data_IF_317067868315
#
_entry.id   IF_317067868315
#
_cell.length_a   1.000
_cell.length_b   1.000
_cell.length_c   1.000
_cell.angle_alpha   90.00
_cell.angle_beta   90.00
_cell.angle_gamma   90.00
#
_symmetry.space_group_name_H-M   'P 1'
#
loop_
_entity.id
_entity.type
_entity.pdbx_description
1 polymer ?
#
# COMPACT_ATOMS: atom_id res chain seq x y z
N UNK A 1 -28.08 75.36 9.55
CA UNK A 1 -27.80 74.09 8.51
C UNK A 1 -26.95 73.02 9.41
N UNK A 2 -27.35 72.06 10.44
CA UNK A 2 -26.40 71.49 11.07
C UNK A 2 -27.01 70.46 10.36
N UNK A 3 -26.19 69.20 9.74
CA UNK A 3 -25.92 68.08 9.29
C UNK A 3 -25.12 67.45 10.36
N UNK A 4 -25.86 66.74 11.53
CA UNK A 4 -25.85 65.43 11.18
C UNK A 4 -24.86 64.17 11.07
N UNK A 5 -23.44 64.90 11.53
CA UNK A 5 -22.12 64.14 11.79
C UNK A 5 -22.40 62.59 12.75
N UNK A 6 -23.29 62.19 13.83
CA UNK A 6 -23.68 61.47 14.43
C UNK A 6 -23.81 60.32 13.37
N UNK A 7 -24.28 59.94 12.39
CA UNK A 7 -24.84 58.89 12.02
C UNK A 7 -23.93 58.25 10.81
N UNK A 8 -22.68 58.70 11.07
CA UNK A 8 -22.11 58.60 9.81
C UNK A 8 -20.70 57.59 10.52
N UNK A 9 -20.67 57.65 11.96
CA UNK A 9 -19.53 57.21 12.85
C UNK A 9 -20.09 55.73 13.15
N UNK A 10 -21.50 56.02 13.51
CA UNK A 10 -22.71 54.53 13.94
C UNK A 10 -22.23 53.31 12.47
N UNK A 11 -22.98 53.93 11.08
CA UNK A 11 -22.50 53.41 10.67
C UNK A 11 -20.80 52.47 10.06
N UNK A 12 -19.78 53.19 9.93
CA UNK A 12 -18.60 52.58 10.59
C UNK A 12 -18.29 51.41 11.44
N UNK A 13 -18.85 51.94 12.56
CA UNK A 13 -18.92 50.92 13.59
C UNK A 13 -19.45 49.36 13.53
N UNK A 14 -20.81 49.64 12.18
CA UNK A 14 -21.65 48.21 11.99
C UNK A 14 -20.72 47.45 10.87
N UNK A 15 -19.46 48.09 10.31
CA UNK A 15 -19.12 47.75 9.47
C UNK A 15 -17.77 46.77 10.00
N UNK A 16 -17.63 47.23 10.99
CA UNK A 16 -16.10 46.56 11.49
C UNK A 16 -16.59 45.03 12.53
N UNK A 17 -18.00 45.27 12.35
CA UNK A 17 -18.52 43.55 13.56
C UNK A 17 -18.46 42.56 12.26
N UNK A 18 -18.05 42.89 10.96
CA UNK A 18 -18.96 41.66 10.23
C UNK A 18 -17.81 41.08 9.60
N UNK A 19 -16.97 40.51 9.96
CA UNK A 19 -16.06 39.79 9.71
C UNK A 19 -14.79 39.09 10.54
N UNK A 20 -15.86 39.27 11.49
CA UNK A 20 -14.59 37.46 12.45
C UNK A 20 -15.81 36.63 12.03
N UNK A 21 -15.43 35.87 11.16
CA UNK A 21 -15.58 34.74 10.70
C UNK A 21 -14.36 34.38 11.54
N UNK A 22 -14.83 33.47 12.55
CA UNK A 22 -13.86 32.72 13.53
C UNK A 22 -13.56 31.55 12.42
N UNK A 23 -12.00 31.96 12.51
CA UNK A 23 -11.25 30.86 11.03
C UNK A 23 -11.83 29.66 12.29
N UNK A 24 -11.94 28.91 11.30
CA UNK A 24 -12.88 27.44 11.64
C UNK A 24 -11.82 26.95 11.74
N UNK A 25 -10.84 26.88 12.89
CA UNK A 25 -10.16 26.44 13.09
C UNK A 25 -10.79 25.16 14.41
N UNK A 26 -11.36 23.99 13.44
CA UNK A 26 -12.03 22.87 13.60
C UNK A 26 -10.61 21.72 14.03
N UNK A 27 -10.44 22.32 15.11
CA UNK A 27 -9.21 21.54 16.09
C UNK A 27 -9.41 19.80 15.80
N UNK A 28 -10.49 19.72 15.58
CA UNK A 28 -11.25 18.42 15.80
C UNK A 28 -10.78 17.55 13.86
N UNK A 29 -10.90 18.78 13.09
CA UNK A 29 -10.79 18.10 11.68
C UNK A 29 -9.21 18.30 11.25
N UNK A 30 -8.51 19.35 11.17
CA UNK A 30 -6.87 19.44 11.28
C UNK A 30 -6.16 19.22 11.92
N UNK A 31 -6.04 18.70 13.43
CA UNK A 31 -4.70 18.74 14.16
C UNK A 31 -4.82 16.75 14.84
N UNK A 32 -5.68 16.15 14.12
CA UNK A 32 -6.27 14.99 14.63
C UNK A 32 -6.14 13.61 13.85
N UNK A 33 -5.80 13.83 12.75
CA UNK A 33 -5.98 12.49 11.19
C UNK A 33 -4.30 12.26 11.83
N UNK A 34 -4.59 10.60 11.81
CA UNK A 34 -3.37 10.12 11.51
C UNK A 34 -2.47 10.20 9.87
N UNK A 35 -1.12 10.57 10.13
CA UNK A 35 -0.55 11.13 9.24
C UNK A 35 0.71 10.14 8.53
N UNK A 36 0.42 9.11 7.74
CA UNK A 36 1.71 8.23 7.63
C UNK A 36 1.79 8.05 5.72
N UNK A 37 2.73 7.97 5.61
CA UNK A 37 3.50 8.49 4.13
C UNK A 37 4.11 7.21 4.16
N UNK A 38 3.79 5.85 3.50
CA UNK A 38 4.53 4.85 3.15
C UNK A 38 5.77 5.03 2.63
N UNK A 39 6.54 4.66 2.53
CA UNK A 39 8.08 4.75 1.27
C UNK A 39 8.14 3.01 0.99
N UNK A 40 7.82 2.61 0.03
CA UNK A 40 8.47 1.05 -0.36
C UNK A 40 10.02 1.10 -0.70
N UNK A 41 10.20 0.62 -0.57
CA UNK A 41 11.33 -0.23 -1.25
C UNK A 41 11.44 -1.94 -1.26
N UNK A 42 11.42 -2.39 -2.31
CA UNK A 42 11.70 -3.55 -2.92
C UNK A 42 13.23 -4.29 -3.19
N UNK A 43 12.84 -5.60 -2.52
CA UNK A 43 14.39 -6.68 -1.92
C UNK A 43 13.91 -7.64 -3.76
N UNK A 44 15.01 -7.26 -4.49
CA UNK A 44 14.86 -7.82 -5.60
C UNK A 44 15.98 -8.98 -5.18
N UNK A 45 15.19 -10.36 -5.08
CA UNK A 45 16.14 -11.69 -4.86
C UNK A 45 17.27 -12.26 -6.33
N UNK A 46 17.00 -11.50 -7.26
CA UNK A 46 17.94 -11.72 -8.30
C UNK A 46 19.69 -10.92 -7.87
N UNK A 47 19.43 -10.20 -6.59
CA UNK A 47 20.84 -9.76 -6.63
C UNK A 47 21.71 -10.61 -5.50
N UNK A 48 20.57 -11.60 -5.18
CA UNK A 48 21.63 -13.00 -4.10
C UNK A 48 22.66 -13.08 -4.55
N UNK A 49 24.21 -13.31 -3.84
CA UNK A 49 24.99 -14.23 -4.72
C UNK A 49 24.73 -15.75 -4.59
N UNK A 50 24.56 -16.31 -5.68
CA UNK A 50 24.18 -17.81 -5.37
C UNK A 50 26.26 -18.32 -6.01
N UNK A 51 26.32 -19.47 -5.68
CA UNK A 51 27.38 -19.76 -6.05
C UNK A 51 28.36 -19.77 -7.68
N UNK A 52 27.33 -19.23 -8.16
CA UNK A 52 27.62 -19.21 -9.67
C UNK A 52 27.18 -17.76 -9.60
N UNK A 53 28.17 -17.06 -10.66
CA UNK A 53 27.82 -15.42 -11.40
C UNK A 53 27.29 -15.70 -12.54
N UNK A 54 26.06 -15.80 -12.65
CA UNK A 54 25.08 -16.23 -13.79
C UNK A 54 25.30 -15.08 -14.90
N UNK A 55 25.65 -13.82 -13.95
CA UNK A 55 25.70 -12.79 -15.36
C UNK A 55 26.95 -12.52 -15.70
N UNK A 56 28.08 -13.20 -15.15
CA UNK A 56 29.41 -13.60 -15.89
C UNK A 56 29.69 -14.55 -17.00
N UNK A 57 28.31 -15.70 -16.40
CA UNK A 57 28.26 -17.05 -17.55
C UNK A 57 27.35 -16.81 -18.29
N UNK A 58 26.05 -15.80 -18.38
CA UNK A 58 25.74 -15.72 -19.50
C UNK A 58 25.65 -15.80 -20.92
N UNK A 59 25.44 -16.36 -21.78
CA UNK A 59 26.01 -16.81 -23.39
C UNK A 59 25.00 -15.69 -24.47
N UNK A 60 25.49 -15.56 -25.56
CA UNK A 60 25.17 -14.34 -25.93
C UNK A 60 23.87 -14.99 -26.97
N UNK A 61 24.32 -16.28 -27.36
CA UNK A 61 23.09 -17.57 -27.92
C UNK A 61 22.06 -17.92 -26.76
N UNK A 62 21.76 -17.35 -25.63
CA UNK A 62 20.92 -17.71 -25.30
C UNK A 62 19.41 -16.15 -25.35
N UNK A 63 18.45 -16.24 -25.31
CA UNK A 63 17.56 -15.26 -25.98
C UNK A 63 17.58 -13.90 -24.45
N UNK A 64 17.78 -13.03 -24.93
CA UNK A 64 17.48 -11.55 -24.30
C UNK A 64 19.03 -11.43 -23.52
N UNK A 65 18.83 -10.73 -22.88
CA UNK A 65 20.38 -10.28 -21.84
C UNK A 65 20.25 -10.53 -20.59
N UNK A 66 21.05 -10.91 -19.90
CA UNK A 66 20.56 -11.16 -18.44
C UNK A 66 19.99 -10.45 -17.85
N UNK A 67 20.03 -9.01 -17.83
CA UNK A 67 19.25 -7.94 -16.75
C UNK A 67 17.72 -7.68 -17.51
N UNK A 68 17.76 -8.31 -18.65
CA UNK A 68 15.70 -8.32 -18.83
C UNK A 68 15.39 -9.55 -18.39
N UNK A 69 15.97 -10.13 -17.65
CA UNK A 69 15.47 -11.27 -16.85
C UNK A 69 14.51 -10.88 -15.15
N UNK A 70 15.21 -9.76 -14.92
CA UNK A 70 14.96 -9.04 -14.09
C UNK A 70 13.26 -8.53 -13.54
N UNK A 71 12.59 -9.09 -12.27
CA UNK A 71 11.24 -9.04 -12.70
C UNK A 71 10.46 -7.47 -12.58
N UNK A 72 9.53 -7.38 -13.21
CA UNK A 72 8.86 -5.90 -13.20
C UNK A 72 8.87 -5.56 -11.41
N UNK A 73 9.44 -4.53 -11.26
CA UNK A 73 8.53 -4.18 -9.94
C UNK A 73 6.87 -3.68 -10.29
N UNK A 74 6.25 -4.08 -9.02
CA UNK A 74 5.04 -4.55 -8.86
C UNK A 74 4.56 -2.80 -9.21
N UNK A 75 3.01 -2.51 -9.52
CA UNK A 75 2.71 -1.55 -10.19
C UNK A 75 1.74 -1.06 -8.97
N UNK A 76 1.43 -1.51 -8.25
CA UNK A 76 1.06 -1.13 -6.86
C UNK A 76 0.68 -1.97 -5.53
N UNK A 77 0.47 -1.61 -4.63
CA UNK A 77 0.88 -1.94 -3.14
C UNK A 77 -0.88 -1.99 -2.38
N UNK A 78 -1.47 -3.46 -2.24
CA UNK A 78 -2.68 -3.23 -1.64
C UNK A 78 -2.01 -3.51 0.20
N UNK A 79 -2.47 -2.50 1.24
CA UNK A 79 -2.69 -2.82 1.99
C UNK A 79 -3.64 -3.20 2.92
N UNK A 80 -3.50 -4.05 3.99
CA UNK A 80 -5.09 -4.41 4.88
C UNK A 80 -4.21 -3.93 7.13
N UNK A 81 -5.28 -3.29 6.96
CA UNK A 81 -5.18 -2.96 8.19
C UNK A 81 -5.98 -3.80 9.29
N UNK A 82 -5.44 -4.34 10.54
CA UNK A 82 -5.84 -5.34 11.45
C UNK A 82 -6.02 -4.62 12.40
N UNK A 83 -7.07 -4.13 13.36
CA UNK A 83 -7.24 -3.53 14.72
C UNK A 83 -7.57 -4.66 15.23
N UNK A 84 -7.02 -4.68 16.94
CA UNK A 84 -7.04 -6.07 17.50
C UNK A 84 -6.52 -7.45 16.75
N UNK A 85 -7.54 -8.60 16.16
CA UNK A 85 -7.54 -9.87 15.44
C UNK A 85 -8.18 -9.45 13.98
N UNK A 86 -9.04 -8.60 13.83
CA UNK A 86 -10.15 -8.54 13.15
C UNK A 86 -9.53 -7.50 11.68
N UNK A 87 -9.72 -7.45 10.30
CA UNK A 87 -9.26 -6.68 9.35
C UNK A 87 -10.58 -4.88 9.67
N UNK A 88 -9.70 -4.17 9.73
CA UNK A 88 -10.13 -2.60 10.19
C UNK A 88 -10.39 -1.57 8.69
N UNK A 89 -9.17 -2.32 7.77
CA UNK A 89 -9.50 -1.44 6.32
C UNK A 89 -9.13 -1.66 4.95
N UNK A 90 -8.90 -1.77 4.10
CA UNK A 90 -8.33 -1.61 2.99
C UNK A 90 -8.06 -0.71 2.15
N UNK A 91 -6.99 -0.82 1.77
CA UNK A 91 -6.35 0.42 0.54
C UNK A 91 -5.67 -0.10 -0.09
N UNK A 92 -5.18 0.59 -1.33
CA UNK A 92 -4.82 0.19 -3.26
C UNK A 92 -3.67 1.59 -2.83
N UNK A 93 -2.03 1.73 -2.76
CA UNK A 93 -1.09 2.43 -3.03
C UNK A 93 -0.28 2.49 -3.86
N UNK A 94 -0.24 3.32 -4.51
CA UNK A 94 1.20 3.49 -5.50
C UNK A 94 2.14 3.00 -5.09
N UNK A 95 2.72 2.05 -6.01
CA UNK A 95 4.64 1.10 -5.78
C UNK A 95 5.68 2.35 -4.96
N UNK A 96 5.27 3.50 -5.66
CA UNK A 96 6.49 4.54 -4.99
C UNK A 96 6.12 4.93 -3.70
N UNK A 97 5.27 4.54 -3.44
CA UNK A 97 4.34 5.03 -1.72
C UNK A 97 3.54 5.99 -1.97
N UNK A 98 3.27 6.74 -1.03
CA UNK A 98 1.98 7.45 -0.59
C UNK A 98 1.32 7.68 1.24
N UNK A 99 0.41 8.40 1.16
CA UNK A 99 -0.57 8.26 2.58
C UNK A 99 -1.06 7.52 2.99
N UNK A 100 -1.27 6.69 4.06
CA UNK A 100 -1.80 5.54 4.18
C UNK A 100 -2.94 6.09 5.13
N UNK A 101 -4.26 5.30 5.28
CA UNK A 101 -5.89 5.65 5.65
C UNK A 101 -5.22 4.70 6.98
N UNK A 102 -4.81 4.92 7.71
CA UNK A 102 -4.85 4.69 9.04
C UNK A 102 -5.76 4.64 9.96
N UNK A 103 -6.10 3.72 11.08
CA UNK A 103 -6.75 4.59 12.15
C UNK A 103 -5.83 4.88 13.29
N UNK A 104 -6.30 5.64 14.21
CA UNK A 104 -5.49 6.04 15.40
C UNK A 104 -5.24 4.73 16.42
N UNK A 105 -4.32 4.56 17.54
CA UNK A 105 -3.96 3.87 18.12
C UNK A 105 -3.20 2.14 17.70
N UNK A 106 -3.19 1.57 17.80
CA UNK A 106 -2.71 -0.24 17.79
C UNK A 106 -3.23 -0.53 16.43
N UNK A 107 -2.50 -0.75 15.74
CA UNK A 107 -2.91 -1.70 14.16
C UNK A 107 -1.64 -2.55 13.70
N UNK A 108 -2.06 -3.83 13.21
CA UNK A 108 -1.31 -4.02 12.35
C UNK A 108 -1.61 -4.56 10.99
N UNK A 109 -0.32 -3.85 10.36
CA UNK A 109 -0.45 -3.73 8.38
C UNK A 109 0.26 -5.12 8.24
N UNK A 110 -0.10 -4.81 6.99
CA UNK A 110 -0.39 -6.33 5.74
C UNK A 110 -0.17 -5.42 4.63
N UNK A 111 0.77 -5.54 3.77
CA UNK A 111 1.33 -5.27 2.59
C UNK A 111 1.72 -6.36 1.72
N UNK A 112 1.06 -6.19 0.21
CA UNK A 112 1.23 -7.20 -0.86
C UNK A 112 1.13 -6.04 -2.04
N UNK A 113 1.61 -6.76 -3.42
CA UNK A 113 1.51 -6.41 -4.42
C UNK A 113 -0.17 -6.85 -4.97
N UNK A 114 -1.02 -5.58 -5.47
CA UNK A 114 -2.41 -5.98 -6.15
C UNK A 114 -1.93 -6.65 -7.80
N UNK A 115 -1.35 -6.82 -8.19
CA UNK A 115 -0.89 -6.73 -10.16
C UNK A 115 -0.88 -8.09 -10.15
N UNK A 116 -1.06 -8.99 -9.11
CA UNK A 116 -0.89 -10.45 -9.09
C UNK A 116 -2.01 -11.62 -10.27
N UNK A 117 -1.77 -11.98 -10.61
CA UNK A 117 -2.87 -12.33 -11.87
C UNK A 117 -3.33 -14.20 -11.49
N UNK A 118 -2.42 -14.75 -11.02
CA UNK A 118 -2.37 -16.44 -10.76
C UNK A 118 -2.15 -16.34 -8.98
N UNK A 119 -2.19 -15.71 -8.35
CA UNK A 119 -2.36 -15.70 -7.34
C UNK A 119 -3.62 -15.30 -6.15
N UNK A 120 -4.20 -15.81 -5.65
CA UNK A 120 -5.33 -16.04 -4.76
C UNK A 120 -5.39 -15.64 -3.29
N UNK A 121 -5.80 -14.79 -2.98
CA UNK A 121 -5.45 -14.05 -1.33
C UNK A 121 -7.15 -14.91 -0.64
N UNK A 122 -6.38 -15.66 0.05
CA UNK A 122 -7.96 -16.43 1.25
C UNK A 122 -7.77 -15.67 2.67
N UNK A 123 -9.05 -15.64 2.81
CA UNK A 123 -9.42 -15.63 4.06
C UNK A 123 -8.95 -14.37 4.97
N UNK A 124 -8.75 -12.85 4.22
CA UNK A 124 -7.59 -11.71 4.92
C UNK A 124 -8.56 -11.17 6.08
N UNK A 125 -9.65 -11.85 6.72
CA UNK A 125 -10.91 -11.09 7.75
C UNK A 125 -10.28 -11.54 8.78
N UNK A 126 -8.90 -12.01 9.23
CA UNK A 126 -7.80 -11.61 10.49
C UNK A 126 -6.72 -12.60 9.94
N UNK A 127 -5.27 -11.72 10.88
CA UNK A 127 -3.87 -12.19 10.30
C UNK A 127 -3.91 -13.51 9.93
N UNK A 128 -4.17 -14.14 11.57
CA UNK A 128 -3.61 -15.48 11.48
C UNK A 128 -4.45 -16.38 10.57
N UNK A 129 -5.47 -15.92 9.74
CA UNK A 129 -5.66 -16.98 8.85
C UNK A 129 -5.89 -16.29 7.10
N UNK A 130 -4.91 -15.45 7.25
CA UNK A 130 -4.50 -14.85 5.85
C UNK A 130 -3.45 -15.54 4.90
N UNK A 131 -3.79 -15.92 3.91
CA UNK A 131 -3.17 -16.93 2.82
C UNK A 131 -3.15 -16.45 1.63
N UNK A 132 -1.73 -17.18 1.22
CA UNK A 132 -2.52 -17.01 -0.37
C UNK A 132 -1.61 -17.91 -1.33
N UNK A 133 -2.77 -18.24 -2.39
CA UNK A 133 -2.64 -19.86 -3.06
C UNK A 133 -2.38 -19.35 -4.01
N UNK A 134 -1.46 -20.13 -5.43
CA UNK A 134 -1.56 -20.12 -6.46
C UNK A 134 -2.99 -20.73 -6.87
N UNK A 135 -3.71 -20.22 -8.05
CA UNK A 135 -4.99 -20.09 -9.05
C UNK A 135 -4.53 -21.95 -9.67
N UNK A 136 -5.33 -22.70 -9.32
CA UNK A 136 -5.20 -24.10 -10.28
C UNK A 136 -6.14 -23.87 -11.29
N UNK A 137 -5.70 -24.56 -12.55
CA UNK A 137 -6.32 -24.93 -13.62
C UNK A 137 -6.90 -26.38 -14.05
N UNK A 138 -7.48 -26.60 -14.75
CA UNK A 138 -8.12 -27.71 -15.30
C UNK A 138 -7.57 -28.18 -16.49
N UNK A 139 -6.87 -29.48 -16.54
CA UNK A 139 -5.81 -30.38 -17.25
C UNK A 139 -6.54 -30.68 -18.80
N UNK A 140 -8.22 -29.91 -18.71
CA UNK A 140 -9.09 -30.76 -19.87
C UNK A 140 -8.77 -30.96 -21.01
N UNK A 141 -7.74 -30.64 -21.78
CA UNK A 141 -7.62 -30.52 -23.00
C UNK A 141 -6.23 -31.59 -23.08
N UNK A 142 -6.01 -32.68 -21.69
CA UNK A 142 -5.01 -33.18 -21.97
C UNK A 142 -5.61 -34.73 -22.20
N UNK A 143 -4.83 -35.91 -22.92
CA UNK A 143 -5.53 -36.73 -23.24
C UNK A 143 -5.12 -37.62 -21.54
N UNK A 144 -6.32 -38.81 -21.07
CA UNK A 144 -6.34 -40.00 -20.23
C UNK A 144 -5.15 -40.46 -20.29
N UNK A 145 -4.61 -40.65 -19.37
CA UNK A 145 -5.25 -40.38 -17.71
C UNK A 145 -5.13 -39.17 -16.44
N UNK A 146 -4.26 -38.50 -17.31
CA UNK A 146 -4.24 -37.15 -16.81
C UNK A 146 -5.13 -35.43 -17.02
N UNK A 147 -6.45 -36.13 -17.46
CA UNK A 147 -7.44 -35.00 -17.70
C UNK A 147 -8.41 -34.59 -16.28
N UNK A 148 -7.93 -35.67 -15.52
CA UNK A 148 -8.38 -35.31 -14.25
C UNK A 148 -7.62 -34.55 -12.89
N UNK A 149 -6.30 -34.34 -13.36
CA UNK A 149 -5.42 -33.85 -12.78
C UNK A 149 -5.69 -32.22 -12.67
N UNK A 150 -5.30 -31.55 -11.92
CA UNK A 150 -5.43 -29.64 -11.45
C UNK A 150 -3.95 -29.85 -11.63
N UNK A 151 -3.72 -28.81 -12.76
CA UNK A 151 -2.29 -28.07 -12.48
C UNK A 151 -2.48 -26.39 -11.74
N UNK A 152 -1.44 -26.19 -11.52
CA UNK A 152 -1.14 -24.83 -11.10
C UNK A 152 -0.08 -23.94 -11.92
N UNK A 153 -1.09 -22.89 -11.99
CA UNK A 153 -0.39 -21.56 -13.46
C UNK A 153 1.05 -21.60 -12.62
N UNK A 154 2.31 -21.02 -12.90
CA UNK A 154 3.08 -20.42 -12.71
C UNK A 154 2.78 -19.10 -12.03
N UNK A 155 3.31 -19.11 -10.56
CA UNK A 155 2.73 -18.01 -9.73
C UNK A 155 3.19 -16.76 -9.84
N UNK A 156 3.10 -15.63 -10.26
CA UNK A 156 3.15 -14.18 -10.72
C UNK A 156 4.32 -14.19 -8.93
N UNK A 157 5.31 -12.74 -9.18
CA UNK A 157 6.17 -12.42 -8.38
C UNK A 157 4.89 -11.94 -7.13
N UNK A 158 5.54 -12.72 -5.98
CA UNK A 158 4.52 -11.96 -4.82
C UNK A 158 5.10 -11.22 -3.94
N UNK A 159 5.20 -9.84 -4.16
CA UNK A 159 5.83 -9.22 -2.36
C UNK A 159 4.75 -8.58 -1.43
N UNK A 160 5.75 -8.89 -0.36
CA UNK A 160 4.74 -8.87 1.33
C UNK A 160 5.69 -7.99 2.29
N UNK A 161 5.45 -7.57 3.29
CA UNK A 161 5.78 -7.03 4.19
C UNK A 161 4.42 -7.03 5.14
N UNK A 162 4.81 -7.19 6.20
CA UNK A 162 4.18 -7.30 7.70
C UNK A 162 4.49 -6.74 8.77
N UNK A 163 4.00 -5.28 9.07
CA UNK A 163 4.09 -4.59 10.62
C UNK A 163 3.06 -5.07 11.55
N UNK A 164 3.80 -5.90 12.20
CA UNK A 164 2.87 -6.06 13.77
C UNK A 164 2.78 -5.08 15.28
N UNK A 165 1.31 -4.35 15.22
CA UNK A 165 1.17 -3.56 16.22
C UNK A 165 1.87 -2.65 16.07
N UNK A 166 1.86 -1.95 14.62
CA UNK A 166 1.77 -0.64 14.31
C UNK A 166 1.15 0.28 15.16
N UNK A 167 1.51 1.46 15.81
CA UNK A 167 1.81 1.98 16.75
C UNK A 167 0.75 3.86 16.11
N UNK A 168 -0.25 4.44 15.40
CA UNK A 168 -0.71 5.61 15.23
C UNK A 168 -0.68 6.60 15.94
N UNK A 169 -0.45 7.84 16.06
CA UNK A 169 -0.70 8.79 16.66
C UNK A 169 -1.34 9.59 15.92
N UNK A 170 -2.03 11.11 16.24
CA UNK A 170 -2.39 11.87 15.57
C UNK A 170 -1.48 13.29 15.43
N UNK A 171 -0.60 13.09 14.27
CA UNK A 171 0.36 13.85 14.01
C UNK A 171 -0.13 15.53 13.12
N UNK A 172 0.99 16.49 13.61
CA UNK A 172 1.13 17.67 12.43
C UNK A 172 1.05 17.39 11.45
N UNK A 173 2.53 16.81 11.50
CA UNK A 173 3.75 16.52 10.39
C UNK A 173 3.49 14.88 10.27
N UNK A 174 3.76 15.01 8.86
CA UNK A 174 3.39 13.31 8.19
C UNK A 174 4.76 12.46 8.61
N UNK A 175 4.49 11.14 9.28
CA UNK A 175 5.11 10.26 10.02
C UNK A 175 5.95 9.47 8.46
N UNK A 176 7.04 9.34 8.28
CA UNK A 176 7.63 8.68 7.27
C UNK A 176 7.27 6.88 7.57
N UNK A 177 6.76 5.65 7.25
CA UNK A 177 6.89 4.70 7.39
C UNK A 177 7.67 4.00 6.37
N UNK A 178 9.29 3.65 6.48
CA UNK A 178 9.57 2.76 5.42
C UNK A 178 9.15 0.82 5.65
N UNK A 179 8.40 0.98 3.81
CA UNK A 179 8.59 -0.60 4.19
C UNK A 179 9.31 -1.45 3.23
N UNK A 180 9.76 -2.49 3.58
CA UNK A 180 10.94 -3.31 3.00
C UNK A 180 9.63 -4.55 2.38
N UNK A 181 9.10 -4.52 1.24
CA UNK A 181 8.52 -5.22 0.48
C UNK A 181 9.33 -6.85 0.20
N UNK A 182 9.31 -8.22 0.36
CA UNK A 182 10.23 -8.89 0.23
C UNK A 182 9.58 -9.96 -0.92
N UNK A 183 10.33 -10.54 -1.67
CA UNK A 183 9.35 -11.47 -2.07
C UNK A 183 9.24 -12.95 -1.13
N UNK A 184 8.11 -12.95 -1.46
CA UNK A 184 7.23 -13.97 -0.99
C UNK A 184 7.31 -15.58 -1.66
N UNK A 185 7.34 -15.52 -3.13
CA UNK A 185 7.07 -16.45 -4.19
C UNK A 185 8.34 -16.19 -5.02
N UNK A 186 9.31 -17.52 -5.01
CA UNK A 186 10.07 -17.81 -6.08
C UNK A 186 9.76 -18.38 -7.22
N UNK A 187 10.11 -17.67 -8.14
CA UNK A 187 9.76 -18.47 -9.61
C UNK A 187 11.53 -18.61 -9.76
N UNK A 188 11.58 -20.12 -10.12
CA UNK A 188 12.86 -20.80 -10.86
C UNK A 188 12.84 -20.81 -12.18
#
# INVERSE_FOLDING_TARGET
MRIQWGHMGILCLLLCTGCRKDLCYDHDQHGTSVKVDAQFSWEQEWERPYDHNWKQEWKSEWKGSYDELRPEVAGGVRLVTYQEVARSGESNIPATGGRLPLPEGMASLLFYNNDTEYIVFNDLTAVATASATTRTVSRGNFQKPHASERTMNQPDMLYGNYEENYETERTLEPVKLPVRMKPLVYTY
#
